data_IF_566927369480
#
_entry.id   IF_566927369480
#
_cell.length_a   1.000
_cell.length_b   1.000
_cell.length_c   1.000
_cell.angle_alpha   90.00
_cell.angle_beta   90.00
_cell.angle_gamma   90.00
#
_symmetry.space_group_name_H-M   'P 1'
#
loop_
_entity.id
_entity.type
_entity.pdbx_description
1 polymer ?
#
# COMPACT_ATOMS: atom_id res chain seq x y z
N UNK A 1 3.32 21.81 8.07
CA UNK A 1 4.42 22.92 6.48
C UNK A 1 4.26 22.11 5.35
N UNK A 2 3.46 22.61 4.73
CA UNK A 2 3.25 22.06 3.21
C UNK A 2 4.28 21.94 2.18
N UNK A 3 4.74 21.16 1.79
CA UNK A 3 6.14 21.00 0.59
C UNK A 3 5.61 21.31 -0.59
N UNK A 4 4.75 22.31 -0.70
CA UNK A 4 3.79 22.70 -2.45
C UNK A 4 5.30 23.46 -2.80
N UNK A 5 6.04 22.23 -3.20
CA UNK A 5 6.69 22.34 -4.32
C UNK A 5 6.55 21.65 -5.84
N UNK A 6 7.45 22.16 -6.81
CA UNK A 6 6.66 21.67 -8.16
C UNK A 6 6.50 19.38 -7.77
N UNK A 7 5.47 19.23 -8.91
CA UNK A 7 5.34 17.80 -8.60
C UNK A 7 6.97 17.00 -8.02
N UNK A 8 6.75 15.64 -7.72
CA UNK A 8 7.83 14.95 -7.65
C UNK A 8 8.08 13.82 -8.66
N UNK A 9 8.85 13.30 -8.84
CA UNK A 9 9.31 12.22 -9.88
C UNK A 9 7.69 11.46 -9.94
N UNK A 10 7.25 10.91 -8.80
CA UNK A 10 6.21 9.97 -8.93
C UNK A 10 4.62 10.99 -8.85
N UNK A 11 4.48 12.01 -8.45
CA UNK A 11 3.57 12.72 -9.01
C UNK A 11 3.96 13.06 -10.54
N UNK A 12 4.23 12.91 -11.67
CA UNK A 12 4.43 13.57 -12.85
C UNK A 12 4.23 12.06 -13.33
N UNK A 13 4.26 10.80 -13.10
CA UNK A 13 4.15 9.43 -13.92
C UNK A 13 2.16 9.59 -14.01
N UNK A 14 1.82 8.84 -15.06
CA UNK A 14 0.45 8.51 -15.38
C UNK A 14 0.02 7.33 -14.73
N UNK A 15 -1.21 6.78 -14.82
CA UNK A 15 -2.64 5.90 -14.19
C UNK A 15 -1.56 4.46 -14.83
N UNK A 16 -0.86 4.32 -15.90
CA UNK A 16 -0.52 3.13 -16.19
C UNK A 16 0.56 2.64 -15.71
N UNK A 17 1.20 3.50 -14.66
CA UNK A 17 2.93 3.42 -13.79
C UNK A 17 1.81 3.13 -12.57
N UNK A 18 1.15 3.69 -12.03
CA UNK A 18 0.60 2.68 -10.92
C UNK A 18 -0.74 1.86 -11.02
N UNK A 19 -1.10 1.60 -12.18
CA UNK A 19 -1.80 0.35 -12.39
C UNK A 19 -0.72 -1.07 -12.26
N UNK A 20 0.38 -0.84 -13.26
CA UNK A 20 1.42 -1.84 -13.32
C UNK A 20 2.05 -2.17 -11.89
N UNK A 21 2.27 -0.91 -11.08
CA UNK A 21 3.01 -0.91 -9.25
C UNK A 21 2.30 -1.84 -8.53
N UNK A 22 0.59 -1.64 -8.59
CA UNK A 22 -0.14 -2.46 -8.10
C UNK A 22 -0.11 -3.74 -7.81
N UNK A 23 -0.17 -4.32 -9.63
CA UNK A 23 -0.34 -5.55 -10.36
C UNK A 23 0.76 -6.42 -9.52
N UNK A 24 2.09 -5.88 -10.00
CA UNK A 24 3.10 -6.30 -9.12
C UNK A 24 3.38 -6.54 -7.47
N UNK A 25 2.46 -5.72 -7.00
CA UNK A 25 2.64 -6.03 -5.57
C UNK A 25 1.46 -7.20 -5.13
N UNK A 26 0.32 -6.79 -5.99
CA UNK A 26 -0.64 -8.21 -5.88
C UNK A 26 0.07 -9.51 -6.04
N UNK A 27 0.81 -9.89 -7.04
CA UNK A 27 1.70 -10.44 -7.30
C UNK A 27 2.70 -11.30 -6.33
N UNK A 28 3.53 -9.67 -5.97
CA UNK A 28 4.22 -10.76 -4.85
C UNK A 28 3.49 -11.17 -3.46
N UNK A 29 2.63 -10.64 -2.96
CA UNK A 29 1.65 -11.07 -2.19
C UNK A 29 0.65 -12.49 -2.24
N UNK A 30 0.72 -12.58 -3.48
CA UNK A 30 0.10 -13.85 -4.09
C UNK A 30 1.46 -15.10 -4.67
N UNK A 31 2.59 -14.79 -4.49
CA UNK A 31 3.88 -15.61 -4.11
C UNK A 31 4.20 -15.90 -2.50
N UNK A 32 4.11 -15.02 -1.96
CA UNK A 32 4.46 -14.83 -0.36
C UNK A 32 3.87 -14.48 0.12
N UNK A 33 2.77 -15.03 0.84
CA UNK A 33 1.66 -15.16 1.50
C UNK A 33 1.87 -14.84 2.59
N UNK A 34 2.69 -15.72 3.75
CA UNK A 34 3.34 -15.88 4.38
C UNK A 34 4.12 -14.61 5.27
N UNK A 35 4.62 -13.67 3.93
CA UNK A 35 5.71 -12.62 3.95
C UNK A 35 4.84 -11.71 4.27
N UNK A 36 3.50 -11.57 2.97
CA UNK A 36 3.54 -10.45 2.30
C UNK A 36 1.61 -10.43 2.91
N UNK A 37 1.11 -9.83 3.81
CA UNK A 37 -0.25 -9.69 4.70
C UNK A 37 -0.94 -8.39 3.89
N UNK A 38 -1.98 -8.59 2.92
CA UNK A 38 -2.63 -7.47 2.75
C UNK A 38 -3.77 -6.89 3.18
N UNK A 39 -3.64 -5.70 3.30
CA UNK A 39 -4.98 -4.89 3.97
C UNK A 39 -5.65 -3.98 3.28
N UNK A 40 -7.11 -3.92 3.20
CA UNK A 40 -7.42 -3.08 2.20
C UNK A 40 -7.62 -1.08 2.66
N UNK A 41 -6.97 -0.60 1.90
CA UNK A 41 -6.70 0.79 2.38
C UNK A 41 -8.11 1.52 1.68
N UNK A 42 -8.90 1.00 1.03
CA UNK A 42 -10.06 2.26 0.97
C UNK A 42 -10.64 2.29 2.08
N UNK A 43 -10.67 1.98 2.96
CA UNK A 43 -11.35 2.60 4.83
C UNK A 43 -11.03 2.83 5.01
N UNK A 44 -11.88 3.52 5.97
CA UNK A 44 -11.46 4.83 7.03
C UNK A 44 -9.74 4.65 7.58
N UNK A 45 -9.19 5.73 7.52
CA UNK A 45 -7.85 5.25 8.42
C UNK A 45 -7.60 4.78 9.92
N UNK A 46 -8.60 5.07 10.09
CA UNK A 46 -8.88 4.22 11.53
C UNK A 46 -9.01 2.51 11.69
N UNK A 47 -9.63 2.05 10.89
CA UNK A 47 -10.12 1.14 10.13
C UNK A 47 -8.82 0.09 9.39
N UNK A 48 -8.09 0.70 8.35
CA UNK A 48 -6.76 0.37 7.89
C UNK A 48 -6.07 0.07 9.12
N UNK A 49 -5.61 1.06 10.57
CA UNK A 49 -4.75 0.67 11.18
C UNK A 49 -4.77 -0.45 12.07
N UNK A 50 -6.55 -0.62 12.33
CA UNK A 50 -6.80 -1.69 12.81
C UNK A 50 -6.36 -2.85 12.29
N UNK A 51 -6.82 -2.89 11.06
CA UNK A 51 -6.72 -4.47 10.35
C UNK A 51 -5.19 -4.44 10.29
N UNK A 52 -4.14 -3.12 9.93
CA UNK A 52 -2.64 -3.76 10.04
C UNK A 52 -2.01 -4.32 11.43
N UNK A 53 -3.23 -3.80 12.61
CA UNK A 53 -2.20 -4.31 13.81
C UNK A 53 -2.99 -5.85 13.95
N UNK A 54 -4.00 -6.06 13.55
CA UNK A 54 -4.58 -7.32 13.53
C UNK A 54 -3.58 -8.41 13.11
N UNK A 55 -3.05 -7.98 12.02
CA UNK A 55 -2.35 -8.77 10.74
C UNK A 55 -0.60 -8.79 11.55
N UNK A 56 -0.71 -8.33 12.33
CA UNK A 56 0.83 -8.38 13.06
C UNK A 56 0.49 -9.22 14.40
N UNK A 57 -0.69 -9.48 14.90
CA UNK A 57 -1.23 -9.73 16.67
C UNK A 57 -0.30 -10.83 16.61
N UNK A 58 0.15 -12.06 15.62
CA UNK A 58 0.94 -12.93 15.50
C UNK A 58 2.35 -13.04 15.84
N UNK A 59 2.71 -12.35 15.03
CA UNK A 59 4.22 -11.60 15.72
C UNK A 59 4.88 -10.93 16.73
N UNK A 60 3.99 -10.86 17.43
CA UNK A 60 4.30 -10.09 19.16
C UNK A 60 3.95 -10.96 20.19
#
# INVERSE_FOLDING_TARGET
RSRVGAPDRLERERDDFFDRTAAAYLELAAEDPDRIRKIDASRPPDEVLSAALDELADLL
#
